data_IF_630320991288
#
_entry.id   IF_630320991288
#
_cell.length_a   1.000
_cell.length_b   1.000
_cell.length_c   1.000
_cell.angle_alpha   90.00
_cell.angle_beta   90.00
_cell.angle_gamma   90.00
#
_symmetry.space_group_name_H-M   'P 1'
#
loop_
_entity.id
_entity.type
_entity.pdbx_description
1 polymer ?
#
# COMPACT_ATOMS: atom_id res chain seq x y z
N UNK A 1 6.41 -21.87 -15.63
CA UNK A 1 6.14 -21.42 -14.43
C UNK A 1 5.11 -20.49 -14.72
N UNK A 2 4.38 -20.54 -13.98
CA UNK A 2 3.15 -19.40 -13.81
C UNK A 2 3.04 -18.51 -12.65
N UNK A 3 2.97 -16.87 -12.75
CA UNK A 3 3.12 -16.11 -12.19
C UNK A 3 1.72 -15.29 -12.31
N UNK A 4 0.72 -15.60 -10.98
CA UNK A 4 -0.52 -14.99 -11.44
C UNK A 4 -0.43 -14.02 -10.32
N UNK A 5 0.05 -13.84 -9.30
CA UNK A 5 0.28 -12.86 -8.20
C UNK A 5 0.13 -11.48 -8.96
N UNK A 6 -0.83 -10.51 -8.81
CA UNK A 6 -0.32 -9.32 -9.41
C UNK A 6 0.08 -8.68 -8.33
N UNK A 7 0.01 -8.71 -7.27
CA UNK A 7 0.19 -7.60 -6.10
C UNK A 7 0.77 -8.63 -4.74
N UNK A 8 1.73 -9.31 -5.08
CA UNK A 8 2.03 -10.51 -3.91
C UNK A 8 2.20 -10.13 -2.40
N UNK A 9 2.58 -8.81 -2.43
CA UNK A 9 3.26 -8.20 -1.24
C UNK A 9 1.57 -7.93 -0.27
N UNK A 10 0.57 -7.73 -0.98
CA UNK A 10 -0.49 -6.78 -0.37
C UNK A 10 -1.84 -8.15 -0.27
N UNK A 11 -2.80 -7.68 0.92
CA UNK A 11 -3.88 -8.67 1.31
C UNK A 11 -4.87 -7.61 1.95
N UNK A 12 -5.71 -8.89 1.81
CA UNK A 12 -7.20 -8.50 3.05
C UNK A 12 -7.10 -9.14 4.03
N UNK A 13 -7.18 -9.04 5.27
CA UNK A 13 -7.17 -9.31 5.80
C UNK A 13 -8.66 -9.48 7.75
N UNK A 14 -9.29 -9.86 7.54
CA UNK A 14 -10.14 -9.55 8.65
C UNK A 14 -9.61 -9.45 9.89
N UNK A 15 -10.08 -8.44 10.37
CA UNK A 15 -9.60 -7.84 11.97
C UNK A 15 -8.45 -7.02 12.11
N UNK A 16 -8.04 -6.80 10.28
CA UNK A 16 -6.69 -5.86 10.30
C UNK A 16 -6.90 -4.60 9.50
N UNK A 17 -6.87 -3.33 10.01
CA UNK A 17 -7.39 -2.60 9.37
C UNK A 17 -8.55 -2.58 8.88
N UNK A 18 -9.43 -2.55 9.63
CA UNK A 18 -10.81 -2.80 9.16
C UNK A 18 -11.16 -4.04 8.11
N UNK A 19 -10.23 -4.31 7.56
CA UNK A 19 -10.29 -5.28 6.73
C UNK A 19 -10.29 -4.53 5.51
N UNK A 20 -9.14 -3.31 5.30
CA UNK A 20 -8.62 -2.69 4.36
C UNK A 20 -7.54 -3.18 3.36
N UNK A 21 -7.23 -3.25 2.66
CA UNK A 21 -5.93 -3.79 1.99
C UNK A 21 -4.42 -2.98 2.69
N UNK A 22 -3.47 -4.14 2.65
CA UNK A 22 -2.30 -3.91 3.77
C UNK A 22 -1.59 -4.35 3.56
N UNK A 23 -0.06 -4.77 3.69
CA UNK A 23 1.07 -4.81 3.32
C UNK A 23 0.86 -6.26 3.99
N UNK A 24 1.30 -7.60 3.40
CA UNK A 24 1.34 -8.54 3.95
C UNK A 24 2.09 -8.62 5.02
N UNK A 25 1.68 -9.17 6.09
CA UNK A 25 2.41 -9.40 7.50
C UNK A 25 2.78 -8.18 7.98
N UNK A 26 2.20 -7.30 8.10
CA UNK A 26 1.99 -5.68 8.26
C UNK A 26 0.59 -5.10 8.88
N UNK A 27 0.90 -4.34 9.72
CA UNK A 27 -0.61 -3.45 10.07
C UNK A 27 -0.74 -1.71 9.05
N UNK A 28 0.40 -2.09 8.48
CA UNK A 28 0.29 -1.10 7.54
C UNK A 28 -0.55 -1.08 6.03
N UNK A 29 -1.18 -0.53 6.19
CA UNK A 29 -2.68 -0.29 4.90
C UNK A 29 -2.07 0.52 3.50
N UNK A 30 -2.14 0.24 2.59
CA UNK A 30 -2.20 0.60 1.16
C UNK A 30 -2.46 1.96 1.24
N UNK A 31 -3.85 2.51 2.07
CA UNK A 31 -4.30 3.96 1.73
C UNK A 31 -2.67 4.82 2.67
N UNK A 32 -2.05 4.16 3.63
CA UNK A 32 -1.13 5.02 4.46
C UNK A 32 -0.21 5.19 3.40
N UNK A 33 0.15 4.27 2.79
CA UNK A 33 1.65 4.24 2.20
C UNK A 33 1.55 5.38 1.11
N UNK A 34 0.53 5.45 0.23
CA UNK A 34 -0.62 6.07 -0.62
C UNK A 34 -0.73 7.51 -0.02
N UNK A 35 -1.33 7.66 1.04
CA UNK A 35 -1.22 8.95 1.75
C UNK A 35 -0.07 10.05 1.34
N UNK A 36 1.13 8.84 2.06
CA UNK A 36 2.54 10.08 1.92
C UNK A 36 2.56 10.77 0.84
N UNK A 37 2.40 9.75 -0.52
CA UNK A 37 2.38 10.24 -1.61
C UNK A 37 1.63 11.39 -2.32
N UNK A 38 -0.09 11.21 -1.80
CA UNK A 38 -0.91 12.23 -2.88
C UNK A 38 -1.00 13.27 -1.29
N UNK A 39 -1.08 13.25 -0.10
CA UNK A 39 -0.92 14.21 0.65
C UNK A 39 -0.07 15.36 0.89
N UNK A 40 0.90 14.42 1.01
CA UNK A 40 2.50 14.85 1.24
C UNK A 40 3.74 15.16 0.02
N UNK A 41 2.98 14.83 -0.78
CA UNK A 41 3.88 14.47 -2.03
C UNK A 41 5.35 13.72 -1.81
N UNK A 42 5.46 12.82 -0.68
CA UNK A 42 6.86 12.31 -0.34
C UNK A 42 6.65 11.46 -2.16
N UNK A 43 8.19 11.35 -1.79
CA UNK A 43 9.10 10.38 -2.91
C UNK A 43 9.17 9.14 -2.10
N UNK A 44 9.33 7.64 -3.09
CA UNK A 44 9.35 6.46 -2.61
C UNK A 44 10.01 6.49 -1.36
N UNK A 45 11.53 7.06 -1.94
CA UNK A 45 12.98 6.99 -0.47
C UNK A 45 11.91 7.84 0.67
N UNK A 46 11.30 9.42 0.31
CA UNK A 46 11.28 9.44 1.92
C UNK A 46 9.98 9.00 2.50
N UNK A 47 9.06 7.65 2.09
CA UNK A 47 8.51 6.91 2.34
C UNK A 47 8.77 5.78 2.98
N UNK A 48 9.82 5.32 2.68
CA UNK A 48 10.49 4.33 2.91
C UNK A 48 11.45 4.76 4.07
N UNK A 49 12.08 6.07 4.78
CA UNK A 49 12.31 6.69 5.86
C UNK A 49 11.28 6.50 6.47
N UNK A 50 9.65 6.88 6.20
CA UNK A 50 9.15 7.01 7.66
C UNK A 50 8.26 5.77 7.58
N UNK A 51 8.60 4.80 6.91
CA UNK A 51 8.26 3.64 7.12
C UNK A 51 9.67 2.33 7.40
N UNK A 52 10.46 2.52 8.06
CA UNK A 52 11.56 1.69 7.48
C UNK A 52 11.14 0.12 7.86
N UNK A 53 10.14 -0.32 8.35
CA UNK A 53 10.09 -1.60 8.46
C UNK A 53 9.72 -2.51 6.67
N UNK A 54 9.06 -1.51 6.05
CA UNK A 54 9.27 -1.98 4.45
C UNK A 54 10.06 -2.21 3.75
N UNK A 55 10.01 -2.68 2.70
CA UNK A 55 11.29 -2.52 1.63
C UNK A 55 10.44 -1.89 0.54
N UNK A 56 11.84 -1.49 -0.47
CA UNK A 56 11.20 -1.21 -1.27
C UNK A 56 9.64 -1.96 -2.12
N UNK A 57 10.08 -3.04 -3.00
CA UNK A 57 9.42 -4.08 -3.62
C UNK A 57 7.69 -3.90 -2.96
N UNK A 58 7.74 -3.82 -1.55
CA UNK A 58 6.52 -3.73 -1.12
C UNK A 58 5.88 -2.46 -1.06
N UNK A 59 6.67 -1.56 -1.23
CA UNK A 59 6.59 0.19 -1.59
C UNK A 59 5.99 0.04 -2.87
N UNK A 60 6.55 -0.35 -4.00
CA UNK A 60 6.22 -0.49 -5.10
C UNK A 60 4.79 -1.44 -5.36
N UNK A 61 4.98 -2.51 -4.54
CA UNK A 61 3.51 -2.97 -5.19
C UNK A 61 2.46 -2.66 -4.35
N UNK A 62 2.31 -2.13 -3.22
CA UNK A 62 1.58 -0.63 -2.50
C UNK A 62 0.73 0.26 -3.49
N UNK A 63 2.30 0.76 -4.19
CA UNK A 63 1.62 1.40 -5.61
C UNK A 63 1.12 0.95 -6.39
N UNK A 64 1.44 -0.13 -7.26
CA UNK A 64 1.06 -1.05 -8.10
C UNK A 64 -0.49 -1.34 -7.92
N UNK A 65 -0.80 -1.76 -6.65
CA UNK A 65 -2.14 -2.11 -6.24
C UNK A 65 -3.30 -0.71 -6.46
N UNK A 66 -2.68 0.34 -5.65
CA UNK A 66 -3.17 1.81 -5.84
C UNK A 66 -3.85 1.71 -7.48
N UNK A 67 -3.01 1.44 -8.27
CA UNK A 67 -3.08 2.17 -9.64
C UNK A 67 -4.03 1.51 -10.18
N UNK A 68 -4.57 0.26 -9.74
CA UNK A 68 -5.44 -1.20 -10.14
C UNK A 68 -6.58 -0.68 -9.37
N UNK A 69 -6.42 0.35 -8.52
CA UNK A 69 -7.72 0.45 -7.52
C UNK A 69 -7.67 1.74 -7.17
N UNK A 70 -7.43 2.33 -7.89
CA UNK A 70 -7.44 4.09 -7.98
C UNK A 70 -8.63 4.32 -6.99
N UNK A 71 -9.74 4.36 -7.09
CA UNK A 71 -10.90 5.21 -7.04
C UNK A 71 -11.49 4.59 -5.12
N UNK A 72 -11.29 3.40 -5.14
CA UNK A 72 -11.00 2.66 -3.42
C UNK A 72 -9.91 3.44 -2.66
N UNK A 73 -8.96 3.26 -2.74
CA UNK A 73 -7.69 4.02 -2.05
C UNK A 73 -7.82 5.34 -2.10
N UNK A 74 -8.27 6.17 -2.97
CA UNK A 74 -8.64 7.43 -2.46
C UNK A 74 -9.26 7.49 -1.56
N UNK A 75 -10.85 7.10 -1.63
CA UNK A 75 -12.13 7.42 -0.87
C UNK A 75 -11.17 7.12 0.43
N UNK A 76 -10.15 5.84 0.67
CA UNK A 76 -10.11 5.93 1.72
C UNK A 76 -9.04 6.59 2.35
N UNK A 77 -7.95 7.28 1.69
CA UNK A 77 -7.73 8.98 1.93
C UNK A 77 -8.44 9.78 2.21
N UNK A 78 -9.90 9.75 1.46
CA UNK A 78 -10.52 11.09 1.69
C UNK A 78 -10.06 11.72 1.08
N UNK A 79 -9.60 11.57 -0.04
CA UNK A 79 -9.48 12.81 -1.47
C UNK A 79 -10.54 12.50 -2.00
#
# INVERSE_FOLDING_TARGET
MKIQVKHPYITVKQGICGGRPVVKGTRIPVWAIIGYYKKLNYLIEEILKQLPELSPAQIYDAFSFYYDHQKETEEEIEL
#
